data_IF_451355556471
#
_entry.id   IF_451355556471
#
_cell.length_a   1.000
_cell.length_b   1.000
_cell.length_c   1.000
_cell.angle_alpha   90.00
_cell.angle_beta   90.00
_cell.angle_gamma   90.00
#
_symmetry.space_group_name_H-M   'P 1'
#
loop_
_entity.id
_entity.type
_entity.pdbx_description
1 polymer ?
#
# COMPACT_ATOMS: atom_id res chain seq x y z
N UNK A 1 4.14 -8.35 -16.83
CA UNK A 1 4.35 -9.71 -15.82
C UNK A 1 2.76 -9.15 -14.76
N UNK A 2 2.33 -10.41 -14.83
CA UNK A 2 0.65 -10.34 -13.80
C UNK A 2 1.33 -10.29 -12.36
N UNK A 3 0.75 -9.94 -11.39
CA UNK A 3 0.54 -9.59 -10.01
C UNK A 3 -0.80 -10.06 -9.28
N UNK A 4 -1.34 -11.19 -8.99
CA UNK A 4 -2.10 -10.95 -8.22
C UNK A 4 -1.92 -10.24 -7.01
N UNK A 5 -3.01 -9.30 -6.35
CA UNK A 5 -2.46 -8.78 -4.78
C UNK A 5 -4.29 -8.80 -4.20
N UNK A 6 -3.95 -9.16 -2.99
CA UNK A 6 -5.30 -8.51 -1.98
C UNK A 6 -5.28 -6.96 -1.55
N UNK A 7 -6.57 -6.91 -1.74
CA UNK A 7 -6.90 -5.39 -1.36
C UNK A 7 -7.15 -5.02 0.10
N UNK A 8 -6.33 -4.49 0.41
CA UNK A 8 -6.13 -3.74 1.72
C UNK A 8 -6.74 -2.29 1.89
N UNK A 9 -7.55 -1.89 2.71
CA UNK A 9 -7.52 -0.64 2.86
C UNK A 9 -7.30 -0.36 4.45
N UNK A 10 -6.51 -1.16 5.15
CA UNK A 10 -6.09 -0.89 6.21
C UNK A 10 -4.82 -0.89 5.92
N UNK A 11 -4.26 -1.09 5.20
CA UNK A 11 -2.08 -1.24 4.33
C UNK A 11 -2.51 0.84 4.31
N UNK A 12 -1.81 1.44 4.65
CA UNK A 12 -1.62 2.70 4.14
C UNK A 12 -0.65 2.23 2.91
N UNK A 13 0.26 1.39 2.71
CA UNK A 13 0.90 1.05 1.74
C UNK A 13 1.11 0.33 0.85
N UNK A 14 1.11 0.24 -0.18
CA UNK A 14 1.38 -1.15 -1.25
C UNK A 14 2.54 -2.22 -1.24
N UNK A 15 2.59 -3.35 -0.92
CA UNK A 15 3.17 -4.26 -0.09
C UNK A 15 3.97 -5.44 -1.33
N UNK A 16 4.95 -5.45 -1.54
CA UNK A 16 5.85 -7.07 -1.89
C UNK A 16 6.80 -7.75 -1.54
N UNK A 17 6.20 -8.86 -1.45
CA UNK A 17 7.12 -9.57 -0.80
C UNK A 17 8.39 -10.24 -2.31
N UNK A 18 10.13 -10.32 -1.54
CA UNK A 18 11.12 -10.69 -2.26
C UNK A 18 10.88 -10.73 -3.44
N UNK A 19 10.47 -12.30 -3.58
CA UNK A 19 10.05 -13.03 -5.28
C UNK A 19 9.41 -12.44 -5.97
N UNK A 20 8.18 -11.82 -5.48
CA UNK A 20 8.02 -11.01 -6.55
C UNK A 20 8.39 -10.03 -7.19
N UNK A 21 9.51 -9.37 -6.10
CA UNK A 21 10.08 -7.65 -6.58
C UNK A 21 11.36 -8.45 -7.57
N UNK A 22 11.86 -9.58 -7.53
CA UNK A 22 13.18 -10.60 -7.77
C UNK A 22 11.94 -11.08 -9.49
N UNK A 23 10.79 -11.34 -9.68
CA UNK A 23 10.02 -11.82 -10.60
C UNK A 23 9.75 -10.34 -11.63
N UNK A 24 9.39 -9.28 -10.92
CA UNK A 24 9.59 -8.28 -11.60
C UNK A 24 11.10 -7.51 -12.01
N UNK A 25 12.05 -7.78 -11.89
CA UNK A 25 13.11 -7.46 -12.56
C UNK A 25 14.07 -7.14 -11.85
N UNK A 26 13.84 -6.80 -10.48
CA UNK A 26 14.41 -6.42 -9.12
C UNK A 26 14.76 -4.80 -9.70
N UNK A 27 13.78 -3.90 -10.13
CA UNK A 27 13.72 -2.99 -10.22
C UNK A 27 14.56 -2.03 -8.57
N UNK A 28 15.78 -1.36 -8.90
CA UNK A 28 16.82 -0.42 -7.79
C UNK A 28 15.76 0.06 -6.65
N UNK A 29 16.25 -0.46 -5.37
CA UNK A 29 15.32 0.35 -4.10
C UNK A 29 16.39 1.38 -4.05
N UNK A 30 15.41 2.31 -2.86
CA UNK A 30 15.84 3.23 -2.41
C UNK A 30 15.59 3.12 -0.90
N UNK A 31 15.58 3.90 0.02
CA UNK A 31 15.83 4.09 1.50
C UNK A 31 13.47 4.35 1.77
N UNK A 32 13.46 3.28 2.48
CA UNK A 32 11.79 3.51 2.68
C UNK A 32 11.54 3.90 3.94
N UNK A 33 10.65 4.12 4.67
CA UNK A 33 9.97 4.32 5.43
C UNK A 33 9.89 2.85 6.50
N UNK A 34 10.02 2.79 7.72
CA UNK A 34 9.67 1.86 8.86
C UNK A 34 8.28 1.46 8.23
N UNK A 35 7.52 0.29 8.31
CA UNK A 35 6.34 0.03 7.95
C UNK A 35 6.19 -1.06 9.32
N UNK A 36 4.84 -0.66 9.84
CA UNK A 36 4.51 -1.51 11.48
C UNK A 36 3.13 -1.61 11.29
N UNK A 37 3.09 -3.44 11.19
CA UNK A 37 1.90 -4.14 11.02
C UNK A 37 0.74 -3.61 12.16
N UNK A 38 -0.70 -4.08 11.55
CA UNK A 38 -1.92 -2.99 12.48
C UNK A 38 -1.51 -3.31 14.24
N UNK A 39 -1.06 -4.68 13.98
CA UNK A 39 -0.55 -5.30 15.50
C UNK A 39 0.60 -4.88 16.52
N UNK A 40 1.37 -3.65 15.62
CA UNK A 40 2.10 -3.30 16.39
C UNK A 40 3.62 -3.40 16.04
N UNK A 41 3.75 -5.12 15.13
CA UNK A 41 4.82 -5.51 15.11
C UNK A 41 5.63 -4.88 13.76
N UNK A 42 7.06 -4.41 13.64
CA UNK A 42 7.60 -4.08 13.05
C UNK A 42 7.88 -4.80 11.74
N UNK A 43 7.90 -4.54 10.38
CA UNK A 43 7.78 -5.15 9.07
C UNK A 43 9.29 -4.49 8.69
N UNK A 44 9.61 -5.70 8.51
CA UNK A 44 11.20 -5.75 8.05
C UNK A 44 11.03 -5.04 6.50
N UNK A 45 11.65 -4.28 6.08
CA UNK A 45 11.27 -3.31 4.28
C UNK A 45 12.77 -3.68 4.09
N UNK A 46 12.77 -3.74 2.60
CA UNK A 46 14.44 -4.05 1.82
C UNK A 46 14.04 -2.74 0.96
N UNK A 47 13.18 -1.79 1.15
CA UNK A 47 13.23 -0.53 0.52
C UNK A 47 11.90 -0.16 0.00
N UNK A 48 12.09 0.73 -0.92
CA UNK A 48 11.03 1.21 -2.13
C UNK A 48 11.76 1.87 -3.46
N UNK A 49 10.50 1.52 -4.37
CA UNK A 49 11.19 1.19 -5.87
C UNK A 49 9.82 2.51 -6.29
N UNK A 50 9.94 2.72 -7.80
CA UNK A 50 8.88 3.53 -8.56
C UNK A 50 8.47 2.18 -9.72
N UNK A 51 6.90 1.76 -9.86
CA UNK A 51 7.04 0.47 -10.94
C UNK A 51 5.79 1.76 -12.09
N UNK A 52 5.40 1.33 -13.12
CA UNK A 52 4.69 1.14 -13.91
C UNK A 52 3.60 0.04 -13.93
N UNK A 53 2.80 0.44 -13.47
CA UNK A 53 1.30 -0.53 -13.31
C UNK A 53 0.21 -0.06 -13.98
N UNK A 54 0.08 -1.34 -14.60
CA UNK A 54 -1.59 -1.16 -15.65
C UNK A 54 -2.65 -1.75 -14.84
N UNK A 55 -3.87 -1.00 -14.57
CA UNK A 55 -4.88 -1.55 -14.15
C UNK A 55 -5.93 -0.91 -14.42
N UNK A 56 -7.28 -1.55 -14.52
CA UNK A 56 -8.59 -0.83 -14.99
C UNK A 56 -8.32 -0.04 -16.52
N UNK A 57 -7.59 -0.12 -17.67
CA UNK A 57 -7.14 0.61 -18.76
C UNK A 57 -6.32 1.65 -18.12
N UNK A 58 -5.79 1.88 -17.15
CA UNK A 58 -5.04 2.48 -16.60
C UNK A 58 -3.58 2.56 -16.17
N UNK A 59 -2.70 3.27 -17.01
CA UNK A 59 -1.42 2.89 -16.60
C UNK A 59 -0.77 4.16 -15.52
N UNK A 60 0.17 3.76 -14.95
CA UNK A 60 0.61 4.97 -13.80
C UNK A 60 1.97 4.37 -13.15
N UNK A 61 2.76 5.42 -12.72
CA UNK A 61 3.89 5.05 -12.17
C UNK A 61 4.08 5.07 -10.15
N UNK A 62 3.74 4.39 -9.95
CA UNK A 62 3.42 4.30 -8.61
C UNK A 62 4.42 3.98 -7.50
N UNK A 63 4.44 4.26 -6.32
CA UNK A 63 5.77 4.05 -5.03
C UNK A 63 5.42 2.03 -5.05
N UNK A 64 6.25 1.59 -5.04
CA UNK A 64 6.06 0.17 -4.27
C UNK A 64 6.56 -0.33 -3.17
N UNK A 65 6.25 -0.72 -1.76
CA UNK A 65 7.46 -1.12 -1.00
C UNK A 65 7.75 -2.62 -0.90
N UNK A 66 8.83 -2.74 -0.59
CA UNK A 66 9.59 -4.57 -0.82
C UNK A 66 9.66 -4.69 0.11
N UNK A 67 9.03 -5.65 0.93
CA UNK A 67 9.53 -6.29 2.27
C UNK A 67 10.22 -7.32 2.16
N UNK A 68 10.88 -7.80 3.46
CA UNK A 68 11.41 -9.20 3.69
C UNK A 68 10.88 -9.92 3.90
N UNK A 69 9.63 -10.64 3.55
CA UNK A 69 8.80 -11.89 4.01
C UNK A 69 8.40 -12.05 2.19
N UNK A 70 7.76 -12.95 2.25
CA UNK A 70 6.98 -13.87 0.55
C UNK A 70 5.85 -13.90 0.77
N UNK A 71 4.69 -13.05 2.16
CA UNK A 71 3.28 -13.03 1.82
C UNK A 71 2.92 -12.23 0.89
N UNK A 72 1.29 -13.02 0.73
CA UNK A 72 0.52 -12.12 -0.01
C UNK A 72 0.41 -10.53 -0.25
N UNK A 73 1.01 -10.11 -1.84
CA UNK A 73 0.67 -9.28 -2.09
C UNK A 73 -0.22 -8.29 -1.54
N UNK A 74 -0.42 -7.18 -0.92
CA UNK A 74 -1.19 -6.33 -1.03
C UNK A 74 -1.53 -5.10 -1.29
N UNK A 75 -2.35 -4.74 -1.97
CA UNK A 75 -2.98 -3.57 -2.84
C UNK A 75 -3.39 -2.47 -1.54
N UNK A 76 -2.72 -1.91 -1.51
CA UNK A 76 -2.83 -0.74 -0.05
C UNK A 76 -3.70 0.36 -0.80
N UNK A 77 -3.98 1.39 0.67
CA UNK A 77 -4.97 2.19 0.41
C UNK A 77 -4.21 3.19 -0.71
N UNK A 78 -2.80 3.83 -0.63
CA UNK A 78 -2.32 4.50 -1.27
C UNK A 78 -2.40 4.50 -3.19
N UNK A 79 -2.23 3.00 -3.36
CA UNK A 79 -2.68 2.59 -4.85
C UNK A 79 -4.48 2.93 -5.21
N UNK A 80 -4.84 2.16 -3.91
CA UNK A 80 -6.75 2.74 -4.37
C UNK A 80 -7.16 3.83 -4.91
N UNK A 81 -6.34 5.00 -3.61
CA UNK A 81 -6.83 6.12 -4.26
C UNK A 81 -6.78 7.05 -5.19
N UNK A 82 -4.96 6.59 -5.94
CA UNK A 82 -4.62 6.33 -7.41
C UNK A 82 -5.48 6.28 -8.20
N UNK A 83 -5.58 4.83 -8.27
CA UNK A 83 -6.74 4.25 -9.52
C UNK A 83 -8.18 4.10 -9.21
N UNK A 84 -8.68 5.06 -8.10
CA UNK A 84 -10.24 5.41 -7.35
C UNK A 84 -11.12 4.22 -7.64
N UNK A 85 -9.90 3.49 -6.60
CA UNK A 85 -11.14 2.17 -6.38
C UNK A 85 -12.58 2.51 -5.95
N UNK A 86 -13.86 2.49 -6.43
CA UNK A 86 -14.81 2.51 -5.77
C UNK A 86 -15.21 2.27 -4.35
N UNK A 87 -15.99 2.44 -3.77
CA UNK A 87 -16.23 1.92 -2.31
C UNK A 87 -17.27 1.77 -2.49
N UNK A 88 -17.29 -0.01 -1.53
CA UNK A 88 -18.41 -0.90 -1.32
C UNK A 88 -19.81 0.01 -1.56
N UNK A 89 -20.78 -0.53 -2.38
CA UNK A 89 -22.02 -0.65 -1.80
C UNK A 89 -22.51 -0.39 -0.25
N UNK A 90 -23.28 0.98 -0.03
CA UNK A 90 -23.53 1.16 1.44
C UNK A 90 -22.54 1.65 2.35
N UNK A 91 -21.00 1.83 1.51
CA UNK A 91 -20.99 3.07 2.08
C UNK A 91 -21.25 4.42 2.46
N UNK A 92 -21.52 4.92 3.93
CA UNK A 92 -21.67 5.97 3.71
C UNK A 92 -21.16 6.71 4.95
N UNK A 93 -21.18 8.14 5.11
CA UNK A 93 -20.35 8.73 6.31
C UNK A 93 -21.67 8.51 7.56
N UNK A 94 -21.16 8.12 8.15
CA UNK A 94 -21.97 8.16 9.79
C UNK A 94 -22.14 8.87 10.58
N UNK A 95 -21.20 10.13 10.60
CA UNK A 95 -20.57 10.97 11.56
C UNK A 95 -19.59 11.60 11.34
N UNK A 96 -19.37 13.02 10.96
CA UNK A 96 -18.62 14.12 11.09
C UNK A 96 -18.36 14.44 12.46
N UNK A 97 -17.12 14.73 12.75
CA UNK A 97 -16.88 15.47 14.35
C UNK A 97 -15.63 16.18 14.13
N UNK A 98 -16.26 18.11 14.38
CA UNK A 98 -15.02 18.68 14.04
C UNK A 98 -14.18 18.85 15.49
N UNK A 99 -12.68 18.30 15.37
CA UNK A 99 -11.48 18.09 16.07
C UNK A 99 -11.23 19.42 16.93
N UNK A 100 -11.95 19.99 18.07
CA UNK A 100 -11.46 20.68 18.83
C UNK A 100 -10.22 19.86 19.46
N UNK A 101 -9.05 20.44 19.52
CA UNK A 101 -7.74 19.71 20.00
C UNK A 101 -8.14 20.38 21.76
N UNK A 102 -8.40 19.16 22.37
CA UNK A 102 -8.09 19.25 24.04
C UNK A 102 -6.71 19.66 24.72
N UNK A 103 -6.78 20.79 24.66
CA UNK A 103 -5.49 21.43 25.17
C UNK A 103 -5.90 21.53 26.52
N UNK A 104 -5.21 20.61 27.16
CA UNK A 104 -4.71 20.38 28.47
C UNK A 104 -4.31 20.85 29.24
N UNK A 105 -4.63 22.14 30.04
CA UNK A 105 -3.90 22.94 30.57
C UNK A 105 -2.91 22.00 32.02
#
# INVERSE_FOLDING_TARGET
QECEMLYDSGAARTVIGRRMWERIGAPKLQPSESLVAYTGIPIKTLGRTKVSVTAWNQAKTLSLVVVDSDDTPLFGLDWAMKFRVPMPEGARICTIKNGEAEQKR
#
